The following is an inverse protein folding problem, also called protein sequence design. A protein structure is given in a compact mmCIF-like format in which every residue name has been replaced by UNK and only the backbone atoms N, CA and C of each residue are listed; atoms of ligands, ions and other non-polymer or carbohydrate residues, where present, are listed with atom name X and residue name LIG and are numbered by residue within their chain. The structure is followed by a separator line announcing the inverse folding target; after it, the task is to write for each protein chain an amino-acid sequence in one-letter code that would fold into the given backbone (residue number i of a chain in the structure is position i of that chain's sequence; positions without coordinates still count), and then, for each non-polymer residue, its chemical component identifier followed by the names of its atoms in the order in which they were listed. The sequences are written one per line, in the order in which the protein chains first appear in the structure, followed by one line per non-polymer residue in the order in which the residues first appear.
data_IF_640062954230
#
_entry.id   IF_640062954230
#
_cell.length_a   1.000
_cell.length_b   1.000
_cell.length_c   1.000
_cell.angle_alpha   90.00
_cell.angle_beta   90.00
_cell.angle_gamma   90.00
#
_symmetry.space_group_name_H-M   'P 1'
#
loop_
_entity.id
_entity.type
_entity.pdbx_description
1 polymer ?
#
# COMPACT_ATOMS: atom_id res chain seq x y z
N UNK A 1 -3.00 -7.22 -8.47
CA UNK A 1 -2.48 -7.72 -9.74
C UNK A 1 -3.03 -9.03 -10.20
N UNK A 2 -3.55 -9.74 -11.52
CA UNK A 2 -3.73 -10.70 -11.98
C UNK A 2 -3.16 -11.18 -13.23
N UNK A 3 -3.20 -11.94 -13.46
CA UNK A 3 -2.73 -13.05 -14.61
C UNK A 3 -3.22 -12.57 -15.57
N UNK A 4 -3.24 -12.02 -17.17
CA UNK A 4 -3.97 -12.25 -18.17
C UNK A 4 -3.81 -13.53 -19.03
N UNK A 5 -4.44 -13.76 -19.88
CA UNK A 5 -4.98 -14.92 -20.47
C UNK A 5 -3.41 -15.52 -20.99
N UNK A 6 -2.43 -15.30 -21.14
CA UNK A 6 -0.98 -15.34 -21.46
C UNK A 6 0.03 -15.36 -20.42
N UNK A 7 -0.36 -15.48 -18.90
CA UNK A 7 0.43 -15.70 -17.89
C UNK A 7 1.05 -14.45 -17.75
N UNK A 8 0.64 -13.25 -18.40
CA UNK A 8 1.27 -11.49 -17.78
C UNK A 8 0.91 -11.02 -16.66
N UNK A 9 1.60 -10.20 -15.84
CA UNK A 9 1.21 -9.52 -15.05
C UNK A 9 0.39 -8.45 -15.44
N UNK A 10 -0.86 -8.21 -15.10
CA UNK A 10 -1.73 -7.25 -15.34
C UNK A 10 -2.02 -6.29 -13.95
N UNK A 11 -2.35 -4.81 -13.86
CA UNK A 11 -2.98 -4.60 -13.13
C UNK A 11 -4.27 -4.19 -12.63
N UNK A 12 -4.84 -4.67 -11.56
CA UNK A 12 -5.91 -5.00 -11.48
C UNK A 12 -6.99 -3.72 -11.47
N UNK A 13 -6.24 -2.50 -11.11
CA UNK A 13 -6.71 -0.98 -11.19
C UNK A 13 -6.07 -0.19 -12.20
N UNK A 14 -6.61 1.16 -12.83
CA UNK A 14 -5.90 2.03 -13.40
C UNK A 14 -4.88 2.27 -12.21
N UNK A 15 -3.36 2.54 -11.80
CA UNK A 15 -2.78 2.45 -11.00
C UNK A 15 -2.60 4.11 -11.16
N UNK A 16 -2.58 4.89 -11.85
CA UNK A 16 -3.10 6.47 -11.26
C UNK A 16 -4.14 6.57 -10.40
N UNK A 17 -5.23 6.25 -11.04
CA UNK A 17 -6.34 6.61 -10.72
C UNK A 17 -6.55 5.73 -8.75
N UNK A 18 -6.18 4.64 -8.95
CA UNK A 18 -5.93 4.12 -7.84
C UNK A 18 -5.46 4.41 -6.63
N UNK A 19 -4.05 5.25 -7.42
CA UNK A 19 -3.46 6.10 -6.48
C UNK A 19 -3.98 7.46 -6.11
N UNK A 20 -4.05 7.93 -6.80
CA UNK A 20 -5.23 9.36 -6.67
C UNK A 20 -5.98 9.44 -5.73
N UNK A 21 -6.94 8.32 -5.54
CA UNK A 21 -7.98 7.61 -4.74
C UNK A 21 -7.59 7.61 -3.50
N UNK A 22 -6.30 6.43 -3.43
CA UNK A 22 -6.08 6.08 -2.08
C UNK A 22 -4.53 6.45 -1.16
N UNK A 23 -3.65 7.33 -2.11
CA UNK A 23 -2.25 7.65 -1.89
C UNK A 23 -2.52 8.16 -0.31
N UNK A 24 -3.57 9.38 -0.14
CA UNK A 24 -3.02 9.97 1.23
C UNK A 24 -4.01 8.79 2.40
N UNK A 25 -4.24 8.65 2.23
CA UNK A 25 -4.52 7.29 3.37
C UNK A 25 -3.54 6.50 3.37
N UNK A 26 -2.88 5.88 2.69
CA UNK A 26 -1.82 5.08 2.18
C UNK A 26 -0.72 5.67 3.26
N UNK A 27 -0.41 6.96 2.86
CA UNK A 27 0.73 7.67 3.23
C UNK A 27 0.53 8.15 4.79
N UNK A 28 -0.47 8.70 5.44
CA UNK A 28 -0.93 8.53 6.56
C UNK A 28 -0.58 7.40 7.57
N UNK A 29 -0.84 6.01 7.18
CA UNK A 29 -0.19 5.10 7.79
C UNK A 29 1.06 5.11 7.70
N UNK A 30 2.34 5.30 6.72
CA UNK A 30 3.41 5.71 6.82
C UNK A 30 4.22 6.14 7.93
N UNK A 31 3.51 7.45 7.58
CA UNK A 31 3.21 8.68 8.89
C UNK A 31 3.54 8.39 10.05
N UNK A 32 2.50 7.84 10.53
CA UNK A 32 2.27 7.93 11.85
C UNK A 32 3.68 6.20 12.54
N UNK A 33 4.08 5.32 11.54
CA UNK A 33 5.05 4.43 11.47
C UNK A 33 6.36 5.05 11.77
N UNK A 34 6.41 6.16 10.97
CA UNK A 34 7.92 6.98 10.41
C UNK A 34 8.12 7.60 12.20
N UNK A 35 6.97 8.24 12.34
CA UNK A 35 7.17 9.07 14.04
C UNK A 35 7.50 8.23 14.44
N UNK A 36 6.46 6.79 15.11
CA UNK A 36 6.90 6.06 16.03
C UNK A 36 8.11 5.96 15.99
N UNK A 37 8.70 5.65 15.13
CA UNK A 37 10.03 4.78 14.49
C UNK A 37 10.89 6.08 15.47
N UNK A 38 10.49 7.51 15.76
CA UNK A 38 10.79 8.62 15.60
C UNK A 38 12.21 8.95 14.31
N UNK A 39 11.65 9.02 13.22
CA UNK A 39 12.11 8.79 11.77
C UNK A 39 13.71 8.66 11.98
N UNK A 40 14.21 7.41 12.54
CA UNK A 40 15.27 6.62 12.66
C UNK A 40 14.79 5.44 11.33
N UNK A 41 15.62 5.85 10.36
CA UNK A 41 15.63 4.65 8.92
C UNK A 41 16.15 2.90 9.46
N UNK A 42 17.20 2.95 10.30
CA UNK A 42 17.44 2.03 10.96
C UNK A 42 16.98 1.15 11.82
N UNK A 43 15.47 1.29 12.35
CA UNK A 43 14.65 0.73 13.01
C UNK A 43 13.28 0.57 12.05
N UNK A 44 13.04 1.46 11.34
CA UNK A 44 11.90 1.29 10.06
C UNK A 44 12.67 0.35 9.38
N UNK A 45 14.08 0.35 8.80
CA UNK A 45 13.99 -0.11 7.76
C UNK A 45 14.40 -2.02 8.35
N UNK A 46 14.78 -2.40 9.77
CA UNK A 46 14.94 -3.52 10.05
C UNK A 46 13.69 -4.19 10.63
N UNK A 47 12.55 -3.54 10.99
CA UNK A 47 11.46 -3.86 11.67
C UNK A 47 10.28 -4.22 10.79
N UNK A 48 10.34 -5.91 10.64
CA UNK A 48 9.06 -6.61 9.77
C UNK A 48 7.93 -6.07 9.94
N UNK A 49 7.58 -5.59 11.09
CA UNK A 49 6.47 -5.32 11.34
C UNK A 49 6.10 -3.90 10.77
N UNK A 50 6.76 -2.88 10.54
CA UNK A 50 6.70 -1.62 9.57
C UNK A 50 5.78 -1.68 8.28
N UNK A 51 6.90 -2.90 8.05
CA UNK A 51 6.73 -3.19 6.19
C UNK A 51 4.97 -4.04 6.23
N UNK A 52 4.65 -4.77 7.63
CA UNK A 52 3.71 -5.70 7.31
C UNK A 52 2.60 -4.44 7.23
N UNK A 53 2.23 -3.76 7.70
CA UNK A 53 1.75 -3.02 8.15
C UNK A 53 1.02 -1.87 7.54
N UNK A 54 1.86 -1.62 6.46
CA UNK A 54 1.68 -0.73 5.29
C UNK A 54 1.41 -1.83 3.97
N UNK A 55 2.19 -2.73 4.03
CA UNK A 55 1.22 -3.93 3.16
C UNK A 55 -0.49 -4.32 3.32
N UNK A 56 -0.71 -4.09 4.66
CA UNK A 56 -2.15 -4.07 4.98
C UNK A 56 -2.80 -3.20 4.59
N UNK A 57 -2.20 -2.06 4.95
CA UNK A 57 -3.14 -0.44 4.82
C UNK A 57 -2.91 -0.45 2.78
N UNK A 58 -2.32 -0.80 1.52
CA UNK A 58 -2.27 -0.93 0.76
C UNK A 58 -3.35 -2.08 0.32
N UNK A 59 -3.21 -3.48 0.92
CA UNK A 59 -4.31 -4.73 0.38
C UNK A 59 -5.50 -3.99 1.12
N UNK A 60 -5.90 -3.12 2.48
CA UNK A 60 -7.18 -2.64 2.38
C UNK A 60 -7.72 -1.75 1.70
N UNK A 61 -6.89 -0.59 0.93
CA UNK A 61 -7.49 0.31 0.33
C UNK A 61 -7.67 -0.38 -1.52
N UNK A 62 -7.04 -1.50 -1.66
CA UNK A 62 -7.43 -2.10 -2.50
C UNK A 62 -8.90 -3.04 -2.82
N UNK A 63 -8.76 -3.38 -1.64
CA UNK A 63 -10.09 -4.10 -1.20
C UNK A 63 -11.27 -3.39 -1.54
N UNK A 64 -11.11 -2.33 -0.72
CA UNK A 64 -12.36 -1.18 -0.66
C UNK A 64 -12.27 -0.18 -1.84
N UNK A 65 -11.11 -0.03 -2.55
CA UNK A 65 -11.09 0.44 -4.23
C UNK A 65 -12.55 -0.01 -4.94
N UNK A 66 -12.05 -1.75 -4.62
CA UNK A 66 -13.26 -2.85 -5.63
C UNK A 66 -14.74 -2.57 -5.16
N UNK A 67 -15.20 -2.57 -4.03
CA UNK A 67 -16.88 -2.02 -3.57
C UNK A 67 -17.22 -0.95 -4.13
N UNK A 68 -16.41 0.04 -4.38
CA UNK A 68 -16.92 1.20 -4.29
C UNK A 68 -17.21 1.73 -6.31
N UNK A 69 -16.80 0.66 -6.94
CA UNK A 69 -17.41 0.70 -8.48
C UNK A 69 -17.97 -0.62 -8.46
#
# INVERSE_FOLDING_TARGET
MELDDQDKVKWLFDPKAFLTHNIANILGMYSSIIKFAKFDPQKIGKDKGSYEIVAGAIKMSASNYNKSK
#
